data_IF_067762977957
#
_entry.id   IF_067762977957
#
_cell.length_a   1.000
_cell.length_b   1.000
_cell.length_c   1.000
_cell.angle_alpha   90.00
_cell.angle_beta   90.00
_cell.angle_gamma   90.00
#
_symmetry.space_group_name_H-M   'P 1'
#
loop_
_entity.id
_entity.type
_entity.pdbx_description
1 polymer ?
#
# COMPACT_ATOMS: atom_id res chain seq x y z
N UNK A 1 10.16 -16.59 25.78
CA UNK A 1 10.37 -17.49 24.31
C UNK A 1 10.36 -16.58 23.42
N UNK A 2 10.80 -14.68 22.72
CA UNK A 2 10.63 -14.00 21.91
C UNK A 2 12.14 -13.52 21.30
N UNK A 3 12.74 -14.24 20.65
CA UNK A 3 14.16 -14.46 20.12
C UNK A 3 14.32 -14.46 18.66
N UNK A 4 13.43 -14.52 17.86
CA UNK A 4 13.10 -15.23 16.45
C UNK A 4 12.37 -14.15 15.41
N UNK A 5 11.30 -12.97 16.19
CA UNK A 5 10.70 -11.93 15.09
C UNK A 5 11.51 -10.70 15.06
N UNK A 6 11.89 -10.42 14.29
CA UNK A 6 11.71 -8.85 14.25
C UNK A 6 10.79 -8.27 14.14
N UNK A 7 10.75 -7.18 15.07
CA UNK A 7 9.50 -6.54 15.50
C UNK A 7 9.06 -6.23 14.60
N UNK A 8 8.08 -6.26 13.80
CA UNK A 8 7.20 -5.83 12.45
C UNK A 8 7.40 -3.86 12.62
N UNK A 9 7.47 -3.59 13.77
CA UNK A 9 7.34 -2.33 13.86
C UNK A 9 9.03 -1.39 13.65
N UNK A 10 9.90 -2.40 14.00
CA UNK A 10 11.47 -1.89 13.36
C UNK A 10 11.56 -2.29 12.29
N UNK A 11 11.29 -3.48 11.47
CA UNK A 11 11.02 -3.79 10.02
C UNK A 11 10.37 -3.07 8.96
N UNK A 12 9.32 -2.15 9.25
CA UNK A 12 8.98 -0.87 8.81
C UNK A 12 9.85 0.12 8.95
N UNK A 13 10.05 1.03 10.09
CA UNK A 13 11.18 1.94 10.34
C UNK A 13 12.38 1.57 9.54
N UNK A 14 12.88 0.40 9.11
CA UNK A 14 13.81 0.18 8.51
C UNK A 14 13.77 0.44 6.89
N UNK A 15 12.74 0.30 6.44
CA UNK A 15 11.82 0.29 5.47
C UNK A 15 11.92 1.77 4.57
N UNK A 16 11.10 2.77 5.94
CA UNK A 16 11.10 3.94 5.83
C UNK A 16 12.95 5.16 6.21
N UNK A 17 13.49 3.97 6.43
CA UNK A 17 14.53 5.21 6.79
C UNK A 17 15.36 5.08 5.55
N UNK A 18 15.81 3.72 4.68
CA UNK A 18 15.48 3.61 3.15
C UNK A 18 15.25 4.68 2.11
N UNK A 19 13.46 5.24 2.34
CA UNK A 19 12.66 5.96 1.98
C UNK A 19 13.24 7.78 1.88
N UNK A 20 13.47 7.75 3.66
CA UNK A 20 14.22 9.10 3.83
C UNK A 20 15.38 9.61 3.06
N UNK A 21 16.24 8.33 3.08
CA UNK A 21 17.86 8.92 2.96
C UNK A 21 17.53 9.13 0.91
N UNK A 22 17.01 8.25 0.29
CA UNK A 22 16.58 8.36 -1.24
C UNK A 22 15.40 9.32 -1.83
N UNK A 23 14.50 9.89 -0.65
CA UNK A 23 13.80 10.80 -0.74
C UNK A 23 14.67 12.16 -0.62
N UNK A 24 15.40 12.51 0.54
CA UNK A 24 16.33 13.41 0.90
C UNK A 24 17.02 13.89 -0.63
N UNK A 25 18.16 12.47 -0.79
CA UNK A 25 18.87 12.48 -2.27
C UNK A 25 17.59 13.30 -3.28
N UNK A 26 16.88 12.64 -3.87
CA UNK A 26 15.73 13.28 -4.91
C UNK A 26 15.35 14.47 -4.64
N UNK A 27 14.93 15.08 -3.15
CA UNK A 27 14.72 16.64 -2.88
C UNK A 27 16.15 17.63 -3.24
N UNK A 28 16.97 16.92 -3.00
CA UNK A 28 18.59 18.09 -2.89
C UNK A 28 18.42 18.29 -4.42
N UNK A 29 18.00 16.94 -5.54
CA UNK A 29 18.25 17.28 -6.38
C UNK A 29 17.12 17.53 -7.29
N UNK A 30 16.04 17.75 -7.38
CA UNK A 30 15.28 18.27 -7.74
C UNK A 30 14.64 19.54 -7.21
N UNK A 31 14.89 19.81 -6.33
CA UNK A 31 14.65 21.38 -5.57
C UNK A 31 13.34 21.05 -4.67
N UNK A 32 12.51 22.48 -4.73
CA UNK A 32 11.44 22.76 -4.03
C UNK A 32 10.36 22.03 -5.14
N UNK A 33 8.95 22.07 -4.68
CA UNK A 33 7.71 21.51 -5.31
C UNK A 33 7.62 22.87 -5.46
N UNK A 34 6.58 23.17 -7.40
CA UNK A 34 6.29 24.00 -7.19
C UNK A 34 5.01 25.07 -6.21
N UNK A 35 4.89 26.41 -6.29
CA UNK A 35 4.04 27.07 -5.43
C UNK A 35 2.54 26.25 -5.20
N UNK A 36 2.20 26.05 -3.99
CA UNK A 36 0.76 25.91 -4.17
C UNK A 36 0.67 24.45 -3.96
N UNK A 37 1.40 23.32 -4.23
CA UNK A 37 1.43 22.00 -3.96
C UNK A 37 1.69 21.04 -2.86
N UNK A 38 1.84 22.15 -1.81
CA UNK A 38 2.75 21.40 -0.66
C UNK A 38 1.42 21.05 0.01
N UNK A 39 0.16 21.56 -0.02
CA UNK A 39 -0.72 20.67 0.33
C UNK A 39 -1.15 19.19 0.34
N UNK A 40 -1.13 18.46 -0.75
CA UNK A 40 -0.70 17.63 -1.38
C UNK A 40 0.01 16.54 -0.79
N UNK A 41 1.62 17.19 -0.53
CA UNK A 41 2.79 16.66 -0.64
C UNK A 41 2.35 16.04 1.33
N UNK A 42 2.02 17.19 1.94
CA UNK A 42 1.73 17.07 3.57
C UNK A 42 0.39 15.93 3.46
N UNK A 43 -0.58 16.10 2.98
CA UNK A 43 -1.69 15.52 3.28
C UNK A 43 -1.37 14.05 2.96
N UNK A 44 -0.77 13.69 1.64
CA UNK A 44 -0.15 12.16 1.53
C UNK A 44 0.29 11.59 2.41
N UNK A 45 1.57 12.08 2.77
CA UNK A 45 2.30 12.06 4.35
C UNK A 45 1.76 12.02 5.20
N UNK A 46 0.82 12.40 5.71
CA UNK A 46 -0.19 12.38 7.05
C UNK A 46 -0.99 10.78 6.26
N UNK A 47 -1.25 10.59 5.18
CA UNK A 47 -2.53 9.62 4.71
C UNK A 47 -1.80 8.10 5.18
N UNK A 48 -0.18 8.27 4.52
CA UNK A 48 0.31 6.86 4.73
C UNK A 48 1.02 6.67 5.46
N UNK A 49 1.22 7.90 6.69
CA UNK A 49 1.36 7.49 8.26
C UNK A 49 0.21 6.82 9.29
N UNK A 50 -1.07 7.38 8.67
CA UNK A 50 -2.28 7.10 9.33
C UNK A 50 -2.28 5.56 8.13
N UNK A 51 -2.32 5.40 6.94
CA UNK A 51 -2.32 3.90 6.66
C UNK A 51 -1.62 3.04 7.63
N UNK A 52 -0.09 3.04 7.55
CA UNK A 52 0.84 2.48 8.21
C UNK A 52 0.40 2.14 9.77
N UNK A 53 0.27 3.08 10.28
CA UNK A 53 -0.46 2.49 11.84
C UNK A 53 -1.35 1.99 11.89
N UNK A 54 -2.23 2.37 10.70
CA UNK A 54 -3.38 0.84 10.36
C UNK A 54 -3.31 0.02 10.43
N UNK A 55 -2.08 -0.33 9.48
CA UNK A 55 -2.05 -1.23 9.06
C UNK A 55 -1.17 -2.63 10.65
N UNK A 56 -0.40 -1.90 10.75
CA UNK A 56 0.27 -2.31 12.25
C UNK A 56 -0.57 -2.69 13.40
N UNK A 57 -1.46 -2.01 13.28
CA UNK A 57 -2.38 -2.12 14.62
C UNK A 57 -3.58 -3.60 14.11
N UNK A 58 -4.11 -3.43 12.55
CA UNK A 58 -5.12 -4.28 12.04
C UNK A 58 -4.62 -5.48 12.14
N UNK A 59 -3.07 -5.95 12.23
CA UNK A 59 -2.51 -7.11 12.26
C UNK A 59 -2.23 -7.34 13.69
N UNK A 60 -2.03 -6.83 14.64
CA UNK A 60 -2.02 -6.37 15.87
C UNK A 60 -3.53 -7.19 16.37
N UNK A 61 -4.63 -6.72 16.10
CA UNK A 61 -5.78 -7.11 16.35
C UNK A 61 -5.97 -8.49 15.91
N UNK A 62 -5.94 -8.89 14.24
CA UNK A 62 -6.18 -9.79 13.17
C UNK A 62 -5.36 -10.76 12.86
N UNK A 63 -5.78 -11.79 12.03
CA UNK A 63 -4.38 -12.57 11.42
C UNK A 63 -4.54 -11.68 9.94
N UNK A 64 -3.06 -11.84 9.76
CA UNK A 64 -2.19 -11.16 7.96
C UNK A 64 -3.00 -11.64 7.34
N UNK A 65 -3.46 -12.48 7.00
CA UNK A 65 -4.17 -13.74 5.94
C UNK A 65 -5.62 -12.89 5.52
N UNK A 66 -6.17 -12.30 6.63
CA UNK A 66 -7.65 -11.67 6.56
C UNK A 66 -7.33 -10.31 6.19
N UNK A 67 -6.73 -9.76 7.01
CA UNK A 67 -6.74 -8.21 7.24
C UNK A 67 -5.81 -7.61 6.38
N UNK A 68 -4.49 -8.07 5.41
CA UNK A 68 -4.17 -7.17 4.31
C UNK A 68 -5.20 -7.62 3.20
N UNK A 69 -5.78 -8.82 2.81
CA UNK A 69 -6.67 -8.40 1.54
C UNK A 69 -7.83 -7.92 1.97
N UNK A 70 -8.60 -7.37 3.01
CA UNK A 70 -9.15 -6.81 3.50
C UNK A 70 -9.35 -5.18 3.11
N UNK A 71 -7.92 -4.98 3.42
CA UNK A 71 -7.49 -3.23 3.13
C UNK A 71 -7.25 -2.99 1.70
N UNK A 72 -6.54 -4.27 1.03
CA UNK A 72 -6.29 -3.79 -0.24
C UNK A 72 -7.53 -3.78 -1.02
N UNK A 73 -8.26 -4.93 -1.10
CA UNK A 73 -10.19 -5.06 -1.45
C UNK A 73 -10.80 -3.87 -1.62
N UNK A 74 -10.70 -3.37 -0.21
CA UNK A 74 -11.34 -1.85 -0.08
C UNK A 74 -10.44 -1.00 -0.79
N UNK A 75 -9.81 -0.31 -1.19
CA UNK A 75 -8.94 0.76 -1.92
C UNK A 75 -9.46 0.89 -3.51
N UNK A 76 -9.78 -0.01 -4.29
CA UNK A 76 -9.72 0.04 -5.85
C UNK A 76 -11.31 0.66 -5.81
N UNK A 77 -12.21 0.09 -5.40
CA UNK A 77 -13.80 0.05 -5.44
C UNK A 77 -13.99 1.70 -4.71
N UNK A 78 -13.31 2.30 -3.45
CA UNK A 78 -13.73 3.37 -3.00
C UNK A 78 -12.36 4.31 -3.97
N UNK A 79 -11.50 4.19 -4.26
CA UNK A 79 -11.03 4.92 -5.71
C UNK A 79 -11.89 5.51 -6.76
N UNK A 80 -12.01 4.38 -7.05
CA UNK A 80 -13.75 4.18 -8.40
C UNK A 80 -14.14 4.98 -7.86
N UNK A 81 -15.06 4.96 -6.88
CA UNK A 81 -16.60 5.82 -6.64
C UNK A 81 -15.79 7.16 -6.27
N UNK A 82 -14.58 7.41 -6.08
CA UNK A 82 -14.39 9.18 -5.87
C UNK A 82 -14.35 9.54 -6.83
N UNK A 83 -13.31 8.42 -8.20
CA UNK A 83 -13.32 9.18 -9.33
C UNK A 83 -14.07 9.43 -10.26
N UNK A 84 -15.60 9.25 -9.80
CA UNK A 84 -16.90 9.02 -11.10
C UNK A 84 -17.44 10.26 -10.08
N UNK A 85 -17.28 10.50 -8.67
CA UNK A 85 -18.34 11.07 -7.86
C UNK A 85 -17.98 12.32 -7.80
N UNK A 86 -16.27 12.24 -7.57
CA UNK A 86 -15.87 13.65 -6.89
C UNK A 86 -14.64 14.41 -8.23
N UNK A 87 -14.00 13.44 -9.15
CA UNK A 87 -13.52 14.21 -10.18
C UNK A 87 -13.93 13.82 -11.69
N UNK A 88 -15.28 13.28 -11.40
CA UNK A 88 -15.88 13.28 -12.81
C UNK A 88 -15.64 12.14 -14.11
N UNK A 89 -14.14 11.57 -13.42
CA UNK A 89 -13.34 10.65 -14.36
C UNK A 89 -15.34 9.67 -14.71
N UNK A 90 -15.02 9.32 -16.51
CA UNK A 90 -15.83 8.33 -17.00
C UNK A 90 -15.08 7.11 -16.88
N UNK A 91 -15.43 6.11 -16.20
CA UNK A 91 -14.92 4.77 -16.52
C UNK A 91 -15.18 4.30 -17.68
N UNK A 92 -14.93 3.16 -18.37
CA UNK A 92 -15.68 1.94 -18.90
C UNK A 92 -16.34 0.75 -18.42
N UNK A 93 -17.47 0.47 -18.81
CA UNK A 93 -18.13 -0.66 -17.81
C UNK A 93 -17.71 -1.51 -17.81
N UNK A 94 -16.64 -2.31 -18.45
CA UNK A 94 -15.38 -3.46 -18.59
C UNK A 94 -14.60 -3.21 -17.56
N UNK A 95 -13.77 -2.02 -17.60
CA UNK A 95 -13.42 -1.69 -16.31
C UNK A 95 -13.83 -0.92 -15.21
N UNK A 96 -15.14 -0.62 -14.50
CA UNK A 96 -15.30 -0.77 -13.49
C UNK A 96 -16.01 -2.37 -13.11
N UNK A 97 -16.11 -3.05 -13.73
CA UNK A 97 -16.56 -4.38 -13.91
C UNK A 97 -15.49 -5.44 -13.37
N UNK A 98 -14.06 -4.63 -13.80
CA UNK A 98 -13.15 -5.28 -13.45
C UNK A 98 -12.66 -4.74 -11.90
N UNK A 99 -13.05 -3.82 -11.84
CA UNK A 99 -12.15 -2.96 -10.48
C UNK A 99 -12.88 -3.99 -9.31
N UNK A 100 -14.29 -3.94 -9.42
CA UNK A 100 -15.27 -4.14 -8.43
C UNK A 100 -14.94 -6.12 -8.56
N UNK A 101 -14.93 -6.68 -9.59
CA UNK A 101 -14.77 -7.71 -9.57
C UNK A 101 -13.31 -8.14 -8.73
N UNK A 102 -12.04 -7.37 -8.99
CA UNK A 102 -10.89 -7.25 -8.25
C UNK A 102 -11.19 -7.11 -6.71
N UNK A 103 -11.60 -6.01 -6.09
CA UNK A 103 -12.30 -5.84 -4.81
C UNK A 103 -13.24 -6.78 -4.17
N UNK A 104 -14.23 -7.18 -4.81
CA UNK A 104 -15.02 -8.46 -4.23
C UNK A 104 -13.79 -9.71 -4.31
N UNK A 105 -13.44 -10.04 -4.97
CA UNK A 105 -12.19 -11.81 -5.00
C UNK A 105 -11.58 -11.57 -3.54
N UNK A 106 -10.93 -10.08 -3.20
CA UNK A 106 -9.81 -9.91 -2.41
C UNK A 106 -10.64 -9.85 -0.89
N UNK A 107 -12.06 -9.44 -1.12
CA UNK A 107 -12.61 -9.34 0.39
C UNK A 107 -13.59 -10.34 0.58
N UNK A 108 -13.71 -11.12 -0.25
CA UNK A 108 -14.67 -12.80 -0.12
C UNK A 108 -13.57 -13.26 0.77
N UNK A 109 -12.13 -13.37 0.07
CA UNK A 109 -11.08 -13.91 0.89
C UNK A 109 -11.19 -14.34 2.60
N UNK A 110 -11.84 -12.80 3.00
CA UNK A 110 -11.82 -12.68 4.94
C UNK A 110 -12.59 -14.00 5.09
N UNK A 111 -14.08 -13.75 4.57
CA UNK A 111 -15.11 -14.47 5.03
C UNK A 111 -15.02 -16.51 4.74
N UNK A 112 -14.63 -16.80 4.07
CA UNK A 112 -13.71 -17.72 4.18
C UNK A 112 -13.78 -18.64 5.04
N UNK A 113 -12.69 -17.41 6.47
CA UNK A 113 -12.61 -18.12 7.44
C UNK A 113 -13.19 -17.93 8.67
N UNK A 114 -15.09 -17.51 8.23
CA UNK A 114 -15.65 -17.26 9.13
C UNK A 114 -15.52 -16.24 10.54
N UNK A 115 -15.45 -15.01 10.05
CA UNK A 115 -15.26 -14.09 10.94
C UNK A 115 -15.85 -14.10 12.22
N UNK A 116 -15.16 -14.05 13.70
CA UNK A 116 -16.17 -14.23 14.27
C UNK A 116 -16.44 -12.77 15.18
N UNK A 117 -17.09 -12.82 15.95
CA UNK A 117 -18.41 -11.55 16.88
C UNK A 117 -16.84 -10.67 17.35
N UNK A 118 -15.70 -11.47 17.84
CA UNK A 118 -14.35 -10.67 18.20
C UNK A 118 -13.43 -10.18 17.33
N UNK A 119 -13.97 -10.18 16.08
CA UNK A 119 -12.54 -10.05 14.93
C UNK A 119 -13.45 -8.49 14.41
N UNK A 120 -14.23 -8.13 14.88
CA UNK A 120 -15.39 -6.73 14.50
C UNK A 120 -13.95 -5.63 14.07
N UNK A 121 -13.43 -5.04 15.40
CA UNK A 121 -12.00 -4.64 15.53
C UNK A 121 -10.99 -4.61 14.51
N UNK A 122 -10.74 -5.42 14.32
CA UNK A 122 -9.53 -6.01 13.35
C UNK A 122 -9.90 -5.49 12.24
N UNK A 123 -11.06 -6.10 11.67
CA UNK A 123 -11.71 -5.62 10.14
C UNK A 123 -12.44 -4.33 9.95
N UNK A 124 -12.97 -3.54 11.40
CA UNK A 124 -12.93 -2.00 11.58
C UNK A 124 -11.18 -1.64 10.84
N UNK A 125 -10.41 -2.00 11.47
CA UNK A 125 -8.91 -1.71 11.54
C UNK A 125 -8.80 -1.84 9.85
N UNK A 126 -8.39 -2.69 9.20
CA UNK A 126 -8.31 -3.12 7.87
C UNK A 126 -9.32 -2.46 7.19
N UNK A 127 -10.47 -2.45 7.18
CA UNK A 127 -10.75 -1.40 6.31
C UNK A 127 -10.84 -0.17 6.18
N UNK A 128 -10.31 0.43 7.35
CA UNK A 128 -10.03 2.24 7.96
C UNK A 128 -8.67 1.97 6.83
N UNK A 129 -7.78 1.39 7.14
CA UNK A 129 -6.73 1.41 6.63
C UNK A 129 -6.97 1.03 4.42
N UNK A 130 -7.84 0.44 4.59
CA UNK A 130 -7.96 0.56 3.05
C UNK A 130 -8.71 2.06 2.46
N UNK A 131 -9.45 2.46 3.01
CA UNK A 131 -10.08 4.16 2.89
C UNK A 131 -8.71 5.06 3.27
N UNK A 132 -8.03 4.61 3.89
CA UNK A 132 -6.62 5.34 3.77
C UNK A 132 -5.48 5.46 2.55
N UNK A 133 -5.81 4.06 2.29
CA UNK A 133 -5.01 3.34 0.98
C UNK A 133 -5.69 4.18 -0.15
N UNK A 134 -7.15 4.07 -0.14
CA UNK A 134 -7.73 5.16 -1.34
C UNK A 134 -7.52 6.61 -1.32
N UNK A 135 -7.69 7.16 -0.30
CA UNK A 135 -7.37 8.48 0.14
C UNK A 135 -6.19 8.82 -0.45
N UNK A 136 -5.26 8.42 0.26
CA UNK A 136 -3.44 8.62 -0.60
C UNK A 136 -3.73 8.73 -2.08
N UNK A 137 -4.20 7.84 -2.45
CA UNK A 137 -3.68 7.18 -3.81
C UNK A 137 -4.61 8.18 -4.85
N UNK A 138 -5.76 9.07 -4.32
CA UNK A 138 -6.23 9.75 -4.68
C UNK A 138 -5.74 11.22 -5.06
N UNK A 139 -5.50 11.90 -3.47
CA UNK A 139 -3.92 12.81 -3.42
C UNK A 139 -3.08 12.55 -4.55
N UNK A 140 -2.42 11.83 -4.47
CA UNK A 140 -1.10 10.93 -5.04
C UNK A 140 -1.47 11.58 -6.41
N UNK A 141 -2.67 10.84 -7.32
CA UNK A 141 -2.78 11.11 -8.37
C UNK A 141 -3.06 12.55 -8.85
N UNK A 142 -3.96 13.18 -7.88
CA UNK A 142 -4.08 14.77 -8.16
C UNK A 142 -2.93 15.40 -7.99
N UNK A 143 -1.76 15.03 -7.43
CA UNK A 143 -0.33 15.80 -7.03
C UNK A 143 0.31 15.19 -8.36
N UNK A 144 0.67 14.21 -8.84
CA UNK A 144 1.65 13.89 -10.43
C UNK A 144 0.82 14.61 -11.61
N UNK A 145 -0.38 15.43 -11.57
CA UNK A 145 -0.78 15.91 -12.50
C UNK A 145 -0.28 17.40 -12.47
N UNK A 146 0.22 17.95 -11.56
CA UNK A 146 0.71 19.30 -11.09
C UNK A 146 2.03 19.43 -10.49
N UNK A 147 2.48 18.45 -10.41
CA UNK A 147 3.98 18.51 -10.68
C UNK A 147 4.69 17.29 -11.03
N UNK A 148 6.01 17.52 -11.17
CA UNK A 148 6.68 16.25 -11.73
C UNK A 148 7.08 14.73 -10.80
N UNK A 149 6.63 13.86 -10.84
CA UNK A 149 6.24 12.63 -10.27
C UNK A 149 7.79 12.22 -9.01
N UNK A 150 9.17 12.46 -9.60
CA UNK A 150 10.25 12.60 -8.95
C UNK A 150 10.18 13.17 -8.05
N UNK A 151 9.43 14.87 -8.22
CA UNK A 151 9.92 15.83 -7.25
C UNK A 151 9.23 15.66 -5.82
N UNK A 152 7.33 15.21 -6.24
CA UNK A 152 6.26 14.47 -5.44
C UNK A 152 7.15 13.51 -4.57
N UNK A 153 7.13 12.80 -5.21
CA UNK A 153 7.98 11.02 -4.38
C UNK A 153 8.86 11.25 -3.42
N UNK A 154 10.22 12.15 -3.88
CA UNK A 154 11.37 12.60 -2.95
C UNK A 154 10.82 13.12 -1.64
N UNK A 155 9.87 14.52 -1.86
CA UNK A 155 9.42 15.11 -0.77
C UNK A 155 8.53 14.04 0.42
N UNK A 156 7.16 13.20 -0.41
CA UNK A 156 6.64 12.28 0.62
C UNK A 156 7.40 11.68 1.14
N UNK A 157 8.01 10.95 0.82
CA UNK A 157 9.25 9.83 1.18
C UNK A 157 10.04 10.35 2.51
N UNK A 158 11.32 11.62 2.31
CA UNK A 158 11.42 12.02 3.31
C UNK A 158 10.72 12.51 4.16
N UNK A 159 9.26 13.03 4.04
CA UNK A 159 8.75 13.40 5.46
C UNK A 159 7.98 11.85 5.63
N UNK A 160 7.77 11.17 5.30
CA UNK A 160 7.42 10.25 6.14
C UNK A 160 8.10 8.92 6.83
N UNK A 161 9.42 9.08 5.61
CA UNK A 161 10.43 8.18 6.10
C UNK A 161 11.26 8.83 7.46
N UNK A 162 11.26 10.25 7.48
CA UNK A 162 11.79 11.03 8.93
C UNK A 162 10.89 10.76 9.77
N UNK A 163 9.37 10.80 9.96
CA UNK A 163 9.00 10.76 11.00
C UNK A 163 8.53 9.88 11.85
N UNK A 164 8.17 8.49 10.47
CA UNK A 164 7.55 7.19 11.21
C UNK A 164 9.43 6.33 11.82
N UNK A 165 10.21 6.51 11.43
CA UNK A 165 11.10 6.01 12.53
C UNK A 165 11.39 6.61 13.40
N UNK A 166 11.45 8.27 13.59
CA UNK A 166 11.26 8.76 14.66
C UNK A 166 9.95 8.71 15.79
N UNK A 167 8.93 7.98 15.53
CA UNK A 167 7.73 7.73 16.15
C UNK A 167 7.95 6.39 16.42
N UNK A 168 8.40 5.74 16.14
CA UNK A 168 8.92 3.83 16.40
C UNK A 168 10.10 4.44 17.66
N UNK A 169 10.97 4.67 17.50
CA UNK A 169 12.22 5.16 18.59
C UNK A 169 11.41 5.40 19.81
N UNK A 170 10.84 6.76 19.60
CA UNK A 170 10.23 7.29 20.38
C UNK A 170 9.05 6.73 20.95
N UNK A 171 8.15 5.57 20.63
CA UNK A 171 7.35 4.65 21.06
C UNK A 171 8.01 3.49 22.31
N UNK A 172 9.12 3.19 20.98
CA UNK A 172 9.56 1.73 21.61
C UNK A 172 10.66 1.82 22.10
N UNK A 173 11.41 2.94 22.64
CA UNK A 173 12.79 3.29 22.53
C UNK A 173 14.42 2.88 22.12
N UNK A 174 14.95 3.28 21.96
CA UNK A 174 16.19 3.18 20.94
C UNK A 174 16.70 2.12 20.58
N UNK A 175 16.31 1.05 21.86
CA UNK A 175 16.72 -0.53 21.44
C UNK A 175 16.14 -1.27 20.11
N UNK A 176 14.94 -0.43 19.45
CA UNK A 176 14.56 -1.34 18.48
C UNK A 176 15.66 -1.22 17.13
N UNK A 177 16.57 -0.29 17.33
CA UNK A 177 17.51 -0.29 16.43
C UNK A 177 18.76 -0.95 16.46
N UNK A 178 18.71 -1.94 17.56
CA UNK A 178 19.68 -2.86 17.60
C UNK A 178 19.20 -3.97 16.64
N UNK A 179 19.25 -4.21 15.64
CA UNK A 179 19.02 -5.01 14.84
C UNK A 179 20.12 -5.91 14.14
N UNK A 180 19.99 -7.00 14.11
CA UNK A 180 21.29 -7.85 12.92
C UNK A 180 21.43 -7.38 11.60
N UNK A 181 23.06 -7.41 11.25
CA UNK A 181 23.15 -6.98 9.96
C UNK A 181 22.42 -7.34 8.82
N UNK A 182 21.94 -8.55 8.88
CA UNK A 182 20.89 -9.25 7.76
C UNK A 182 19.54 -8.57 7.65
N UNK A 183 18.92 -8.69 8.91
CA UNK A 183 17.59 -7.58 9.06
C UNK A 183 17.89 -6.16 8.65
N UNK A 184 18.76 -5.48 9.22
CA UNK A 184 19.42 -4.38 8.15
C UNK A 184 19.16 -4.03 7.13
N UNK A 185 19.94 -4.96 5.99
CA UNK A 185 20.44 -4.79 4.67
C UNK A 185 18.83 -5.55 3.93
N UNK A 186 18.23 -6.49 4.48
CA UNK A 186 16.86 -6.89 3.98
C UNK A 186 15.86 -5.65 4.38
N UNK A 187 15.80 -4.78 5.09
CA UNK A 187 15.09 -3.94 5.33
C UNK A 187 15.08 -2.52 4.43
N UNK A 188 16.13 -2.33 4.44
CA UNK A 188 16.90 -1.65 3.64
C UNK A 188 16.55 -1.53 2.47
N UNK A 189 17.10 -2.88 1.70
CA UNK A 189 17.11 -3.31 0.23
C UNK A 189 15.63 -3.14 0.03
N UNK A 190 14.38 -3.71 1.03
CA UNK A 190 13.01 -4.06 0.85
C UNK A 190 12.30 -2.58 0.79
N UNK A 191 12.94 -1.11 1.13
CA UNK A 191 12.56 0.18 1.31
C UNK A 191 13.02 0.45 -0.50
N UNK A 192 14.51 0.70 -1.05
CA UNK A 192 14.45 0.38 -2.33
C UNK A 192 13.25 0.11 -3.37
N UNK A 193 13.45 -1.41 -2.99
CA UNK A 193 11.91 -2.22 -3.81
C UNK A 193 11.25 -1.53 -3.69
N UNK A 194 10.50 -1.14 -2.69
CA UNK A 194 9.27 -0.37 -2.13
C UNK A 194 8.83 0.72 -2.91
N UNK A 195 10.24 2.00 -2.96
CA UNK A 195 9.90 3.00 -3.44
C UNK A 195 9.96 2.96 -5.00
N UNK A 196 10.54 2.31 -5.57
CA UNK A 196 10.84 1.94 -6.99
C UNK A 196 9.23 1.25 -7.72
N UNK A 197 8.69 0.31 -6.64
CA UNK A 197 7.07 0.25 -7.14
C UNK A 197 5.97 0.98 -6.76
N UNK A 198 6.29 2.03 -6.03
CA UNK A 198 5.39 3.05 -5.71
C UNK A 198 5.57 4.44 -6.88
N UNK A 199 6.76 4.50 -7.48
CA UNK A 199 6.84 5.31 -8.01
C UNK A 199 6.62 4.48 -9.67
N UNK A 200 6.58 3.63 -9.64
CA UNK A 200 6.19 2.98 -11.33
C UNK A 200 4.33 3.05 -10.79
N UNK A 201 3.89 3.20 -10.16
CA UNK A 201 2.08 3.47 -9.20
C UNK A 201 2.56 4.91 -9.58
N UNK A 202 3.17 5.92 -9.20
CA UNK A 202 2.39 7.13 -9.26
C UNK A 202 2.96 7.56 -11.14
N UNK A 203 3.67 7.23 -11.66
CA UNK A 203 3.94 7.32 -13.22
C UNK A 203 2.60 6.49 -13.46
N UNK A 204 2.02 5.60 -13.60
CA UNK A 204 1.16 5.07 -14.37
C UNK A 204 -0.01 5.91 -13.93
N UNK A 205 0.10 6.53 -12.72
CA UNK A 205 -1.09 7.37 -12.21
C UNK A 205 -1.32 8.81 -13.63
N UNK A 206 0.12 9.37 -14.31
CA UNK A 206 0.03 9.74 -14.89
C UNK A 206 -0.57 9.53 -16.79
N UNK A 207 -0.66 8.35 -16.82
CA UNK A 207 -1.08 7.53 -17.64
C UNK A 207 -2.60 7.35 -18.09
N UNK A 208 -2.99 6.69 -16.74
CA UNK A 208 -4.10 6.27 -16.82
C UNK A 208 -5.14 6.70 -16.49
N UNK A 209 -6.24 6.25 -15.86
CA UNK A 209 -7.62 6.43 -14.59
C UNK A 209 -6.92 6.15 -13.38
N UNK A 210 -6.97 6.97 -12.37
CA UNK A 210 -6.52 6.36 -10.75
C UNK A 210 -7.27 4.94 -10.55
N UNK A 211 -8.77 4.24 -10.49
CA UNK A 211 -9.30 3.37 -10.71
C UNK A 211 -8.71 2.73 -11.46
N UNK A 212 -8.57 2.34 -12.83
CA UNK A 212 -7.37 1.26 -12.85
C UNK A 212 -6.30 0.94 -12.89
N UNK A 213 -5.26 2.34 -12.28
CA UNK A 213 -3.77 1.74 -11.73
C UNK A 213 -4.31 1.21 -10.28
N UNK A 214 -5.39 2.08 -9.42
CA UNK A 214 -5.13 1.60 -8.31
C UNK A 214 -5.81 -0.11 -8.14
N UNK A 215 -6.56 -0.81 -9.39
CA UNK A 215 -7.45 -2.30 -9.42
C UNK A 215 -5.90 -2.94 -9.81
N UNK A 216 -5.35 -2.51 -11.07
CA UNK A 216 -3.68 -3.29 -11.73
C UNK A 216 -2.43 -3.12 -10.31
N UNK A 217 -2.58 -2.43 -9.50
CA UNK A 217 -1.87 -2.65 -8.59
C UNK A 217 -1.98 -3.91 -7.54
N UNK A 218 -3.39 -4.16 -7.08
CA UNK A 218 -3.53 -5.28 -6.36
C UNK A 218 -3.08 -6.76 -7.42
N UNK A 219 -2.60 -6.91 -8.60
CA UNK A 219 -1.95 -7.94 -9.01
C UNK A 219 -0.82 -8.38 -7.98
N UNK A 220 -0.10 -7.29 -7.36
CA UNK A 220 1.14 -7.62 -6.65
C UNK A 220 0.72 -8.98 -5.57
N UNK A 221 -0.27 -9.04 -5.14
CA UNK A 221 -0.97 -10.17 -4.34
C UNK A 221 -0.90 -11.79 -4.94
N UNK A 222 -0.91 -11.25 -6.53
CA UNK A 222 -0.94 -12.73 -7.24
C UNK A 222 0.75 -13.37 -6.84
N UNK A 223 1.57 -11.86 -7.66
CA UNK A 223 2.84 -12.26 -7.15
C UNK A 223 3.42 -12.87 -5.79
N UNK A 224 2.71 -12.15 -4.45
CA UNK A 224 3.30 -12.25 -3.34
C UNK A 224 3.20 -14.09 -3.74
N UNK A 225 1.56 -14.16 -3.81
CA UNK A 225 1.11 -15.78 -3.59
C UNK A 225 2.34 -16.89 -3.97
N UNK A 226 2.70 -16.36 -5.30
CA UNK A 226 3.75 -17.15 -6.10
C UNK A 226 4.92 -17.49 -5.59
N UNK A 227 5.65 -16.52 -4.87
CA UNK A 227 6.88 -16.16 -4.47
C UNK A 227 6.45 -17.03 -3.30
N UNK A 228 5.53 -16.84 -1.89
CA UNK A 228 5.46 -17.64 -0.85
C UNK A 228 5.34 -19.12 -1.41
N UNK A 229 4.61 -19.45 -2.33
CA UNK A 229 5.11 -20.84 -2.97
C UNK A 229 5.93 -21.70 -3.39
N UNK A 230 6.52 -20.66 -3.94
CA UNK A 230 7.69 -21.09 -4.88
C UNK A 230 9.35 -20.84 -3.75
N UNK A 231 9.02 -19.71 -2.96
CA UNK A 231 10.58 -20.03 -2.53
C UNK A 231 10.28 -20.45 -0.14
N UNK A 232 8.75 -19.88 -0.57
CA UNK A 232 8.72 -20.52 1.03
C UNK A 232 7.75 -21.76 1.26
N UNK A 233 7.56 -22.57 -0.01
CA UNK A 233 6.54 -23.95 0.07
C UNK A 233 5.53 -24.03 0.59
N UNK A 234 5.08 -22.78 0.76
CA UNK A 234 3.56 -22.45 1.27
C UNK A 234 2.98 -23.42 0.41
N UNK A 235 2.00 -24.20 1.03
CA UNK A 235 0.59 -24.80 0.56
C UNK A 235 -0.26 -23.98 -0.51
N UNK A 236 -0.43 -23.88 -2.04
CA UNK A 236 -1.39 -22.66 -2.85
C UNK A 236 -2.43 -23.46 -2.60
N UNK A 237 -2.94 -23.21 -1.60
CA UNK A 237 -4.41 -23.33 -1.63
C UNK A 237 -5.66 -23.24 -2.34
N UNK A 238 -6.82 -24.49 -2.55
CA UNK A 238 -7.77 -23.94 -3.98
C UNK A 238 -8.56 -22.71 -3.81
N UNK A 239 -8.64 -22.09 -2.17
CA UNK A 239 -9.06 -20.63 -2.07
C UNK A 239 -8.19 -18.82 -2.60
N UNK A 240 -6.58 -19.48 -2.17
CA UNK A 240 -5.62 -18.77 -3.46
C UNK A 240 -5.59 -18.87 -4.74
N UNK A 241 -5.74 -19.73 -5.23
CA UNK A 241 -6.46 -19.98 -6.67
C UNK A 241 -7.42 -19.29 -7.20
N UNK A 242 -8.44 -19.54 -6.80
CA UNK A 242 -9.84 -18.79 -6.77
C UNK A 242 -9.43 -17.30 -6.69
N UNK A 243 -8.87 -16.88 -5.56
CA UNK A 243 -8.70 -15.33 -5.72
C UNK A 243 -7.59 -14.82 -6.62
N UNK A 244 -6.76 -15.93 -6.71
CA UNK A 244 -5.77 -15.47 -8.31
C UNK A 244 -6.32 -15.49 -9.34
N UNK A 245 -7.35 -16.30 -9.94
CA UNK A 245 -8.31 -16.30 -10.91
C UNK A 245 -9.28 -15.43 -10.84
N UNK A 246 -9.62 -14.77 -9.90
CA UNK A 246 -11.00 -13.83 -10.10
C UNK A 246 -10.19 -12.14 -10.14
N UNK A 247 -8.85 -12.47 -9.39
CA UNK A 247 -7.99 -11.08 -10.01
C UNK A 247 -7.80 -10.98 -11.26
N UNK A 248 -7.11 -12.37 -11.63
CA UNK A 248 -6.95 -12.11 -13.20
C UNK A 248 -7.26 -11.85 -14.21
N UNK A 249 -9.24 -12.24 -13.87
CA UNK A 249 -10.28 -12.25 -14.65
C UNK A 249 -10.51 -10.36 -14.74
N UNK A 250 -10.57 -9.91 -13.15
CA UNK A 250 -10.42 -8.49 -13.57
C UNK A 250 -9.83 -7.58 -14.34
N UNK A 251 -8.56 -7.94 -14.34
CA UNK A 251 -7.50 -7.32 -15.06
C UNK A 251 -7.53 -7.62 -16.37
N UNK A 252 -7.87 -8.69 -17.30
CA UNK A 252 -8.60 -8.88 -18.17
C UNK A 252 -9.76 -7.99 -18.92
N UNK A 253 -10.63 -7.61 -18.06
CA UNK A 253 -11.53 -6.93 -18.04
C UNK A 253 -11.46 -5.54 -17.70
N UNK A 254 -10.65 -5.05 -17.54
CA UNK A 254 -9.73 -3.44 -17.04
C UNK A 254 -9.09 -3.33 -18.63
N UNK A 255 -8.05 -4.17 -19.12
CA UNK A 255 -7.22 -4.13 -20.63
C UNK A 255 -8.34 -4.01 -21.79
N UNK A 256 -9.63 -4.92 -21.68
CA UNK A 256 -10.31 -4.93 -22.47
C UNK A 256 -11.58 -3.60 -22.87
N UNK A 257 -11.18 -2.85 -22.07
CA UNK A 257 -12.51 -1.31 -21.78
C UNK A 257 -11.19 -0.29 -21.84
#
# INVERSE_FOLDING_TARGET
MAHGAVDRAAGLALLEVSAFVIGLAMVLVQGLPPAGTWGFIIASAILHLAYLGGLLWSYELGQFSQMYPLARGTSPWVVALVSILLLGQRLAIAELAGILLISAGLIALVFIGRPGRRQVPALAAATGTGLMIAAYTVVDGLAVHRMPVLTYMGWVFMLQGFVLPLAVVAWRGPAVLRLPKKAVLTGLGGGVVSMVAYGLVLWAQTRGTLAAVAALRETSIIFGAVIGAVFFGERFGPRRAIAAAVVVAGIVLISAG
#
